data_IF_520531171826
#
_entry.id   IF_520531171826
#
_cell.length_a   1.000
_cell.length_b   1.000
_cell.length_c   1.000
_cell.angle_alpha   90.00
_cell.angle_beta   90.00
_cell.angle_gamma   90.00
#
_symmetry.space_group_name_H-M   'P 1'
#
loop_
_entity.id
_entity.type
_entity.pdbx_description
1 polymer ?
#
# COMPACT_ATOMS: atom_id res chain seq x y z
N UNK A 1 43.09 34.06 -15.87
CA UNK A 1 42.26 32.60 -15.87
C UNK A 1 42.29 32.49 -14.27
N UNK A 2 41.34 32.73 -13.83
CA UNK A 2 41.58 32.99 -11.73
C UNK A 2 40.11 32.66 -11.28
N UNK A 3 39.40 32.56 -12.18
CA UNK A 3 37.82 32.10 -11.15
C UNK A 3 37.09 31.11 -11.96
N UNK A 4 37.92 29.87 -12.66
CA UNK A 4 37.53 28.92 -13.16
C UNK A 4 37.30 28.32 -11.72
N UNK A 5 38.32 27.84 -10.92
CA UNK A 5 37.62 26.91 -9.65
C UNK A 5 36.26 27.23 -8.95
N UNK A 6 36.63 28.76 -8.86
CA UNK A 6 35.14 29.28 -7.97
C UNK A 6 33.81 28.40 -8.46
N UNK A 7 33.80 28.25 -9.54
CA UNK A 7 32.42 28.23 -10.80
C UNK A 7 32.85 26.98 -10.48
N UNK A 8 33.32 26.16 -10.72
CA UNK A 8 33.42 24.23 -10.31
C UNK A 8 32.72 24.09 -8.78
N UNK A 9 33.27 24.34 -7.94
CA UNK A 9 33.14 24.40 -6.44
C UNK A 9 31.22 25.11 -5.77
N UNK A 10 30.89 26.39 -6.43
CA UNK A 10 29.44 26.97 -6.66
C UNK A 10 28.49 25.83 -7.18
N UNK A 11 29.33 25.02 -8.20
CA UNK A 11 28.12 24.06 -9.26
C UNK A 11 27.87 22.90 -8.30
N UNK A 12 29.12 22.49 -7.78
CA UNK A 12 29.02 21.55 -6.99
C UNK A 12 28.47 21.59 -5.77
N UNK A 13 27.75 22.51 -4.74
CA UNK A 13 27.08 23.16 -3.77
C UNK A 13 25.85 23.24 -4.48
N UNK A 14 25.71 23.87 -5.62
CA UNK A 14 24.23 23.93 -6.31
C UNK A 14 23.29 22.62 -6.15
N UNK A 15 24.36 21.28 -6.58
CA UNK A 15 23.87 20.12 -7.08
C UNK A 15 23.83 19.12 -5.84
N UNK A 16 24.11 19.24 -5.13
CA UNK A 16 24.14 19.06 -3.16
C UNK A 16 22.42 19.54 -2.63
N UNK A 17 22.35 20.54 -3.31
CA UNK A 17 20.83 21.14 -2.69
C UNK A 17 19.95 21.09 -3.41
N UNK A 18 19.82 20.21 -4.34
CA UNK A 18 18.73 19.99 -5.34
C UNK A 18 18.20 18.95 -4.48
N UNK A 19 16.65 19.07 -3.48
CA UNK A 19 16.60 17.99 -3.15
C UNK A 19 16.28 16.92 -4.13
N UNK A 20 16.80 15.71 -3.77
CA UNK A 20 16.38 14.55 -4.29
C UNK A 20 14.64 14.62 -4.17
N UNK A 21 14.14 14.49 -5.15
CA UNK A 21 13.05 14.28 -5.27
C UNK A 21 12.27 12.97 -4.59
N UNK A 22 11.79 12.90 -3.11
CA UNK A 22 11.66 11.19 -3.14
C UNK A 22 11.20 10.43 -3.67
N UNK A 23 12.27 9.36 -3.99
CA UNK A 23 11.90 8.61 -5.17
C UNK A 23 10.49 7.99 -4.92
N UNK A 24 9.41 8.56 -5.99
CA UNK A 24 8.18 8.04 -5.45
C UNK A 24 8.53 6.51 -5.19
N UNK A 25 8.69 5.71 -3.86
CA UNK A 25 8.83 4.44 -3.76
C UNK A 25 7.69 3.48 -4.87
N UNK A 26 8.16 3.11 -6.03
CA UNK A 26 7.31 2.50 -6.68
C UNK A 26 7.37 1.47 -6.21
N UNK A 27 6.37 1.06 -5.30
CA UNK A 27 5.48 -0.06 -4.21
C UNK A 27 5.01 -1.39 -5.32
N UNK A 28 5.07 -2.33 -5.08
CA UNK A 28 4.30 -3.43 -6.00
C UNK A 28 3.06 -3.30 -6.92
N UNK A 29 2.57 -2.86 -6.24
CA UNK A 29 1.16 -1.95 -6.61
C UNK A 29 1.25 -0.85 -7.47
N UNK A 30 1.67 -0.33 -7.34
CA UNK A 30 2.19 0.79 -8.05
C UNK A 30 2.42 0.41 -9.43
N UNK A 31 3.44 -0.39 -9.45
CA UNK A 31 3.75 -0.80 -10.27
C UNK A 31 2.83 -1.97 -11.30
N UNK A 32 2.52 -2.99 -10.60
CA UNK A 32 0.86 -3.12 -11.06
C UNK A 32 0.19 -2.52 -12.37
N UNK A 33 -0.07 -1.29 -11.49
CA UNK A 33 -1.20 -0.50 -11.74
C UNK A 33 -0.15 0.76 -13.05
N UNK A 34 0.38 0.61 -12.94
CA UNK A 34 1.84 1.82 -13.95
C UNK A 34 0.76 2.20 -15.51
N UNK A 35 -0.21 0.97 -15.60
CA UNK A 35 -0.72 1.35 -17.29
C UNK A 35 -2.66 1.40 -17.24
N UNK A 36 -2.95 1.53 -15.84
CA UNK A 36 -4.06 1.60 -15.11
C UNK A 36 -4.62 3.19 -15.66
N UNK A 37 -5.72 3.06 -15.80
CA UNK A 37 -6.49 4.30 -15.64
C UNK A 37 -6.76 5.20 -14.27
N UNK A 38 -6.51 6.57 -14.30
CA UNK A 38 -6.94 7.23 -13.14
C UNK A 38 -8.33 6.70 -12.24
N UNK A 39 -9.40 6.37 -13.44
CA UNK A 39 -10.16 5.97 -12.32
C UNK A 39 -10.29 4.29 -12.05
N UNK A 40 -9.47 3.76 -12.76
CA UNK A 40 -9.04 1.80 -12.28
C UNK A 40 -8.37 2.47 -10.86
N UNK A 41 -7.66 3.16 -10.99
CA UNK A 41 -6.70 3.72 -9.18
C UNK A 41 -7.55 3.90 -8.44
N UNK A 42 -8.53 4.84 -9.01
CA UNK A 42 -9.16 5.64 -7.76
C UNK A 42 -10.00 4.30 -7.32
N UNK A 43 -10.49 3.02 -8.29
CA UNK A 43 -11.26 2.30 -7.34
C UNK A 43 -10.58 1.56 -6.57
N UNK A 44 -9.41 0.88 -7.02
CA UNK A 44 -8.37 0.34 -5.98
C UNK A 44 -8.06 0.68 -4.83
N UNK A 45 -7.77 1.92 -4.67
CA UNK A 45 -7.84 2.64 -3.49
C UNK A 45 -8.90 3.19 -2.83
N UNK A 46 -9.85 3.38 -3.39
CA UNK A 46 -11.05 3.23 -2.67
C UNK A 46 -11.27 2.12 -1.70
N UNK A 47 -11.58 1.26 -2.25
CA UNK A 47 -11.60 -0.20 -1.65
C UNK A 47 -10.57 -0.66 -0.64
N UNK A 48 -9.18 0.06 -0.31
CA UNK A 48 -8.41 -0.45 0.05
C UNK A 48 -8.43 0.63 1.60
N UNK A 49 -8.73 2.12 1.59
CA UNK A 49 -9.34 2.65 1.96
C UNK A 49 -10.76 2.27 2.90
N UNK A 50 -11.61 1.69 2.30
CA UNK A 50 -12.38 1.12 3.12
C UNK A 50 -12.64 0.25 3.94
N UNK A 51 -11.49 -0.81 3.68
CA UNK A 51 -11.26 -1.84 4.24
C UNK A 51 -10.06 -1.29 5.70
N UNK A 52 -9.42 -0.83 5.58
CA UNK A 52 -8.32 -0.04 6.38
C UNK A 52 -9.16 0.49 7.51
N UNK A 53 -10.60 1.81 7.02
CA UNK A 53 -11.34 2.28 8.18
C UNK A 53 -12.28 1.07 8.64
N UNK A 54 -12.90 -0.29 8.39
CA UNK A 54 -13.48 -1.25 8.62
C UNK A 54 -12.78 -1.49 10.03
N UNK A 55 -11.43 -2.01 9.61
CA UNK A 55 -10.21 -3.25 10.18
C UNK A 55 -10.06 -1.97 11.50
N UNK A 56 -9.85 -1.08 11.76
CA UNK A 56 -9.35 0.11 12.50
C UNK A 56 -10.79 0.26 13.54
N UNK A 57 -12.00 0.04 12.69
CA UNK A 57 -13.19 0.02 13.57
C UNK A 57 -13.41 -1.22 14.36
N UNK A 58 -13.33 -2.46 14.14
CA UNK A 58 -13.31 -3.45 13.85
C UNK A 58 -12.59 -3.84 15.19
N UNK A 59 -10.85 -3.45 15.43
CA UNK A 59 -10.20 -3.59 16.34
C UNK A 59 -10.22 -5.27 17.24
N UNK A 60 -10.56 -5.99 15.93
CA UNK A 60 -10.89 -7.59 16.30
C UNK A 60 -11.66 -7.93 17.20
N UNK A 61 -12.79 -7.22 17.01
CA UNK A 61 -14.38 -7.50 17.62
C UNK A 61 -15.35 -8.47 17.08
N UNK A 62 -15.13 -8.49 15.70
CA UNK A 62 -15.58 -8.84 15.12
C UNK A 62 -14.91 -9.95 13.96
N UNK A 63 -14.01 -9.57 13.28
CA UNK A 63 -13.11 -10.37 12.69
C UNK A 63 -11.87 -11.07 13.53
N UNK A 64 -12.06 -11.28 14.84
CA UNK A 64 -10.74 -11.77 15.29
C UNK A 64 -10.14 -12.06 15.37
N UNK A 65 -9.32 -13.38 13.91
CA UNK A 65 -8.52 -13.45 13.47
C UNK A 65 -7.82 -13.10 12.34
N UNK A 66 -6.84 -13.28 11.52
CA UNK A 66 -5.96 -12.88 10.47
C UNK A 66 -6.56 -13.72 9.49
N UNK A 67 -7.57 -15.38 10.13
CA UNK A 67 -8.41 -16.16 8.83
C UNK A 67 -9.60 -15.24 8.49
N UNK A 68 -9.93 -14.92 9.63
CA UNK A 68 -11.32 -14.56 9.44
C UNK A 68 -11.41 -12.85 8.54
N UNK A 69 -10.32 -12.51 9.24
CA UNK A 69 -10.59 -10.83 8.36
C UNK A 69 -9.90 -11.02 6.85
N UNK A 70 -8.85 -12.19 6.58
CA UNK A 70 -8.84 -12.96 5.37
C UNK A 70 -10.16 -13.26 4.27
N UNK A 71 -10.80 -14.04 5.00
CA UNK A 71 -12.11 -14.16 4.47
C UNK A 71 -13.21 -13.22 4.14
N UNK A 72 -13.31 -12.10 5.18
CA UNK A 72 -13.72 -11.50 4.87
C UNK A 72 -13.37 -10.17 4.00
N UNK A 73 -12.36 -9.85 3.58
CA UNK A 73 -11.20 -9.18 2.78
C UNK A 73 -11.66 -9.99 1.18
N UNK A 74 -11.72 -11.17 1.09
CA UNK A 74 -12.02 -12.01 0.10
C UNK A 74 -13.29 -11.92 -0.52
N UNK A 75 -14.37 -12.12 0.66
CA UNK A 75 -15.64 -11.88 0.04
C UNK A 75 -15.97 -10.17 -0.28
N UNK A 76 -15.47 -9.57 0.29
CA UNK A 76 -15.79 -7.73 -0.03
C UNK A 76 -15.09 -7.44 -1.03
N UNK A 77 -13.71 -8.12 -1.65
CA UNK A 77 -12.99 -7.67 -2.81
C UNK A 77 -14.14 -8.69 -3.66
N UNK A 78 -14.49 -9.59 -4.06
CA UNK A 78 -15.49 -10.31 -4.49
C UNK A 78 -16.95 -9.59 -4.72
N UNK A 79 -17.07 -8.72 -3.74
CA UNK A 79 -18.60 -7.95 -4.12
C UNK A 79 -18.38 -6.38 -4.79
N UNK A 80 -17.06 -6.05 -4.26
CA UNK A 80 -16.40 -4.64 -4.96
C UNK A 80 -16.23 -4.67 -6.02
N UNK A 81 -15.64 -5.30 -6.79
CA UNK A 81 -14.90 -5.90 -7.97
C UNK A 81 -15.27 -6.73 -8.82
N UNK A 82 -16.02 -7.84 -8.37
CA UNK A 82 -16.62 -9.42 -8.84
C UNK A 82 -17.51 -8.45 -9.92
N UNK A 83 -17.61 -8.64 -11.04
CA UNK A 83 -18.39 -8.48 -12.43
C UNK A 83 -18.28 -7.36 -12.81
N UNK A 84 -17.12 -6.71 -12.16
CA UNK A 84 -16.50 -5.36 -13.10
C UNK A 84 -15.64 -6.02 -14.08
N UNK A 85 -15.20 -5.16 -15.08
CA UNK A 85 -14.11 -5.69 -15.48
C UNK A 85 -12.31 -5.61 -14.97
N UNK A 86 -12.34 -4.89 -13.73
CA UNK A 86 -11.14 -4.86 -13.26
C UNK A 86 -10.51 -6.26 -12.67
N UNK A 87 -11.69 -7.16 -12.56
CA UNK A 87 -11.04 -8.22 -12.22
C UNK A 87 -10.22 -9.18 -13.00
N UNK A 88 -8.73 -9.44 -13.14
CA UNK A 88 -8.18 -9.83 -14.12
C UNK A 88 -7.46 -8.75 -15.16
N UNK A 89 -7.44 -7.87 -14.88
CA UNK A 89 -7.05 -6.84 -15.99
C UNK A 89 -5.76 -6.34 -15.90
N UNK A 90 -5.35 -6.65 -14.60
CA UNK A 90 -3.92 -6.11 -14.27
C UNK A 90 -3.51 -7.47 -13.94
N UNK A 91 -2.30 -7.96 -14.94
CA UNK A 91 -1.37 -8.87 -14.38
C UNK A 91 -0.76 -8.86 -13.01
N UNK A 92 -1.12 -9.56 -12.13
CA UNK A 92 -0.19 -9.30 -10.84
C UNK A 92 0.03 -8.18 -9.74
N UNK A 93 -1.42 -7.62 -9.92
CA UNK A 93 -2.16 -7.28 -9.20
C UNK A 93 -2.22 -7.64 -7.70
N UNK A 94 -3.08 -8.75 -7.85
CA UNK A 94 -3.69 -9.61 -7.24
C UNK A 94 -1.95 -10.15 -5.95
N UNK A 95 -1.26 -10.23 -6.76
CA UNK A 95 -0.02 -10.78 -6.05
C UNK A 95 0.94 -9.88 -4.92
N UNK A 96 0.50 -8.22 -6.07
CA UNK A 96 1.29 -6.98 -5.07
C UNK A 96 0.81 -6.80 -4.22
N UNK A 97 -0.55 -6.63 -3.89
CA UNK A 97 -1.16 -6.86 -3.09
C UNK A 97 -1.44 -7.57 -1.78
N UNK A 98 -0.95 -8.58 -2.37
CA UNK A 98 -0.78 -9.97 -1.49
C UNK A 98 0.75 -9.89 -0.97
N UNK A 99 1.42 -9.32 -1.53
CA UNK A 99 3.06 -9.20 -0.61
C UNK A 99 2.97 -7.96 0.27
N UNK A 100 2.24 -6.64 -0.32
CA UNK A 100 1.77 -5.31 1.12
C UNK A 100 1.30 -6.20 2.31
N UNK A 101 0.32 -6.81 2.33
CA UNK A 101 -0.45 -7.26 3.28
C UNK A 101 0.22 -8.91 4.01
N UNK A 102 0.67 -9.44 3.85
CA UNK A 102 1.95 -10.41 3.78
C UNK A 102 2.94 -10.41 4.61
N UNK A 103 3.52 -9.21 4.01
CA UNK A 103 4.61 -8.51 4.93
C UNK A 103 4.08 -7.85 5.94
N UNK A 104 3.36 -7.42 5.93
CA UNK A 104 2.45 -7.02 7.66
C UNK A 104 2.52 -7.76 8.78
N UNK A 105 2.08 -8.82 8.41
CA UNK A 105 1.25 -9.59 9.54
C UNK A 105 1.56 -10.99 9.02
N UNK A 106 1.94 -11.63 8.14
CA UNK A 106 2.41 -12.64 7.70
C UNK A 106 1.20 -13.77 7.34
N UNK A 107 1.48 -14.71 6.72
CA UNK A 107 0.70 -15.85 6.57
C UNK A 107 -0.42 -16.73 7.46
N UNK A 108 0.06 -16.65 9.12
CA UNK A 108 -0.26 -17.42 10.05
C UNK A 108 -1.49 -16.86 10.41
N UNK A 109 -2.59 -18.23 10.80
CA UNK A 109 -3.57 -17.49 11.63
C UNK A 109 -3.03 -17.47 13.19
N UNK A 110 -3.22 -15.70 13.33
CA UNK A 110 -3.45 -14.84 14.96
C UNK A 110 -4.26 -14.10 15.06
N UNK A 111 -4.42 -13.84 16.69
CA UNK A 111 -5.40 -12.92 16.91
C UNK A 111 -5.36 -11.67 16.45
N UNK A 112 -6.40 -10.81 16.26
CA UNK A 112 -6.01 -9.44 15.47
C UNK A 112 -5.68 -8.21 16.76
N UNK A 113 -5.88 -9.31 17.97
CA UNK A 113 -5.56 -8.11 19.11
C UNK A 113 -4.01 -8.33 19.61
N UNK A 114 -3.45 -9.33 19.20
CA UNK A 114 -2.19 -10.22 19.60
C UNK A 114 -1.26 -8.68 19.19
N UNK A 115 -0.29 -8.66 19.98
CA UNK A 115 1.44 -7.74 19.54
C UNK A 115 1.59 -8.48 17.82
N UNK A 116 1.69 -7.20 16.92
CA UNK A 116 2.81 -7.39 15.21
C UNK A 116 3.64 -7.41 16.03
N UNK A 117 4.55 -7.56 14.78
CA UNK A 117 6.41 -7.23 14.83
C UNK A 117 6.41 -5.63 14.95
N UNK A 118 5.76 -4.60 15.21
CA UNK A 118 6.01 -3.90 15.72
C UNK A 118 5.57 -3.62 17.19
N UNK A 119 5.14 -4.23 17.66
CA UNK A 119 4.79 -4.20 18.96
C UNK A 119 3.42 -3.55 19.15
N UNK A 120 2.58 -3.25 17.92
CA UNK A 120 0.97 -2.88 17.84
C UNK A 120 0.45 -3.83 17.70
N UNK A 121 -0.96 -4.05 18.03
CA UNK A 121 -2.12 -5.14 17.57
C UNK A 121 -2.49 -5.11 15.81
N UNK A 122 -2.24 -6.33 15.49
CA UNK A 122 -2.14 -6.93 14.27
C UNK A 122 -2.98 -6.23 13.41
N UNK A 123 -4.32 -5.63 14.07
CA UNK A 123 -5.68 -4.81 13.25
C UNK A 123 -4.82 -3.22 12.79
N UNK A 124 -3.95 -3.45 13.69
CA UNK A 124 -3.29 -2.14 12.85
C UNK A 124 -2.49 -2.15 12.23
N UNK A 125 -1.65 -3.35 12.27
CA UNK A 125 -0.64 -3.72 10.73
C UNK A 125 -1.51 -3.84 9.33
N UNK A 126 -2.49 -4.55 9.83
CA UNK A 126 -3.42 -5.08 8.73
C UNK A 126 -4.12 -3.62 7.81
N UNK A 127 -4.46 -2.74 8.69
CA UNK A 127 -5.12 -1.30 8.47
C UNK A 127 -4.37 -0.52 8.00
N UNK A 128 -2.69 -0.58 8.08
CA UNK A 128 -1.62 0.40 7.81
C UNK A 128 -1.20 -0.27 6.42
N UNK A 129 -1.41 -1.71 6.33
CA UNK A 129 -0.82 -2.29 5.17
C UNK A 129 -2.17 -1.66 4.17
N UNK A 130 -3.52 -1.70 4.74
CA UNK A 130 -4.68 -1.19 3.74
C UNK A 130 -3.93 0.07 2.91
N UNK A 131 -4.37 0.72 4.18
CA UNK A 131 -3.59 2.39 3.51
C UNK A 131 -2.38 2.39 2.53
N UNK A 132 -1.51 1.36 2.87
CA UNK A 132 0.06 1.51 1.82
C UNK A 132 -1.06 0.73 0.19
N UNK A 133 -1.63 0.26 0.31
CA UNK A 133 -2.03 -0.56 -0.66
C UNK A 133 -3.18 0.93 -1.44
N UNK A 134 -3.32 1.57 -0.64
CA UNK A 134 -4.28 2.44 -1.35
C UNK A 134 -3.51 3.82 -1.90
N UNK A 135 -2.23 3.88 -1.11
CA UNK A 135 -1.32 5.06 -1.63
C UNK A 135 -0.71 4.04 -2.70
N UNK A 136 0.01 3.93 -2.70
CA UNK A 136 0.47 3.20 -3.75
C UNK A 136 -0.71 3.18 -5.18
N UNK A 137 -1.99 2.75 -4.80
CA UNK A 137 -2.91 2.47 -6.07
C UNK A 137 -3.11 3.92 -6.32
N UNK A 138 -2.95 5.09 -5.77
CA UNK A 138 -2.79 6.86 -6.33
C UNK A 138 -3.51 7.05 -5.38
N UNK A 139 -4.08 6.77 -4.41
CA UNK A 139 -4.79 7.78 -3.09
C UNK A 139 -3.67 8.53 -2.32
N UNK A 140 -3.80 9.65 -2.02
CA UNK A 140 -3.42 10.44 -1.30
C UNK A 140 -3.66 10.15 0.11
#
# INVERSE_FOLDING_TARGET
MKHLPVLIAAAVVAFTLLPTRPAVEVGPVRKALASASSSDRAAVAGVYRALADVTKRDQGQQMGTTAIWRSVHSSALRLAVGGTPLVGKYKGLDTAVESVLGESVGLENVSLTAPGKDGKPVYEALAGACEEVARQAGGL
#
